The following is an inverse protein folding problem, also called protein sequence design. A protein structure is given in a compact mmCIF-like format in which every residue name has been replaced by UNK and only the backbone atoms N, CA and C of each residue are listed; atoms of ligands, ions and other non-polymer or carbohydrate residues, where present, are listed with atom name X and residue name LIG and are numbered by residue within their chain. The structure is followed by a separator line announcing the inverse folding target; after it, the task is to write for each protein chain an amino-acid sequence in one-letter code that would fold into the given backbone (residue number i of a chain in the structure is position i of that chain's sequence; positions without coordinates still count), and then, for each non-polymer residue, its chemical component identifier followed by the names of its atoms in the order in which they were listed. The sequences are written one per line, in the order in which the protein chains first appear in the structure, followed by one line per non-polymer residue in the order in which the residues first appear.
data_IF_174129328555
#
_entry.id   IF_174129328555
#
_cell.length_a   1.000
_cell.length_b   1.000
_cell.length_c   1.000
_cell.angle_alpha   90.00
_cell.angle_beta   90.00
_cell.angle_gamma   90.00
#
_symmetry.space_group_name_H-M   'P 1'
#
loop_
_entity.id
_entity.type
_entity.pdbx_description
1 polymer ?
#
# COMPACT_ATOMS: atom_id res chain seq x y z
N UNK A 1 -8.51 7.27 -7.33
CA UNK A 1 -7.56 7.01 -6.45
C UNK A 1 -8.07 7.88 -5.11
N UNK A 2 -7.83 7.06 -3.50
CA UNK A 2 -8.64 7.96 -2.69
C UNK A 2 -7.25 9.01 -2.54
N UNK A 3 -7.95 10.43 -2.54
CA UNK A 3 -7.61 11.39 -2.16
C UNK A 3 -7.46 12.12 -0.70
N UNK A 4 -7.40 10.95 -0.02
CA UNK A 4 -7.75 11.30 1.35
C UNK A 4 -6.95 9.87 2.25
N UNK A 5 -6.40 9.33 3.22
CA UNK A 5 -6.44 8.55 3.86
C UNK A 5 -4.71 9.47 4.97
N UNK A 6 -4.43 8.55 6.03
CA UNK A 6 -2.96 8.69 6.99
C UNK A 6 -1.57 8.08 6.69
N UNK A 7 -1.53 8.18 5.12
CA UNK A 7 -0.71 7.41 4.57
C UNK A 7 0.30 8.04 3.08
N UNK A 8 1.04 7.69 3.19
CA UNK A 8 2.03 8.75 1.96
C UNK A 8 1.88 9.26 0.60
N UNK A 9 1.07 7.74 0.31
CA UNK A 9 0.62 8.31 -1.33
C UNK A 9 -0.44 9.71 -1.22
N UNK A 10 -1.23 10.24 -0.64
CA UNK A 10 -2.01 11.00 -0.52
C UNK A 10 -1.40 12.25 -0.89
N UNK A 11 -0.30 12.99 -1.03
CA UNK A 11 0.35 14.39 -1.62
C UNK A 11 0.69 13.91 -2.66
N UNK A 12 0.89 12.66 -3.01
CA UNK A 12 1.07 12.55 -4.84
C UNK A 12 -0.35 12.56 -5.43
N UNK A 13 -1.07 11.89 -5.03
CA UNK A 13 -3.03 11.92 -5.57
C UNK A 13 -3.06 13.15 -5.28
N UNK A 14 -3.35 13.94 -4.34
CA UNK A 14 -3.40 15.68 -4.42
C UNK A 14 -2.75 15.94 -5.81
N UNK A 15 -1.63 16.06 -6.14
CA UNK A 15 -0.69 16.38 -7.46
C UNK A 15 -1.05 16.11 -8.63
N UNK A 16 -2.09 14.94 -8.56
CA UNK A 16 -2.32 14.47 -9.49
C UNK A 16 -1.53 13.24 -9.90
N UNK A 17 -0.53 12.83 -8.99
CA UNK A 17 0.45 12.03 -9.79
C UNK A 17 -0.42 10.78 -9.05
N UNK A 18 -0.27 9.32 -9.98
CA UNK A 18 -0.55 7.87 -9.61
C UNK A 18 0.03 7.94 -8.05
N UNK A 19 -0.98 8.56 -7.07
CA UNK A 19 -0.14 7.30 -5.53
C UNK A 19 -0.95 6.48 -4.93
N UNK A 20 -0.27 5.20 -4.85
CA UNK A 20 -0.72 3.58 -4.68
C UNK A 20 -0.64 3.28 -2.68
N UNK A 21 -1.44 2.97 -2.22
CA UNK A 21 -1.17 2.51 -0.75
C UNK A 21 -1.98 0.14 -0.75
N UNK A 22 -1.34 0.08 -0.20
CA UNK A 22 -1.95 -1.44 0.74
C UNK A 22 -2.88 -1.59 1.60
N UNK A 23 -3.38 -2.41 2.00
CA UNK A 23 -4.66 -2.47 2.84
C UNK A 23 -4.57 -3.68 3.47
N UNK A 24 -3.81 -4.56 4.35
CA UNK A 24 -4.03 -5.59 4.86
C UNK A 24 -5.68 -5.94 4.93
N UNK A 25 -5.41 -7.47 4.73
CA UNK A 25 -7.11 -7.87 5.53
C UNK A 25 -6.91 -9.23 6.10
N UNK A 26 -7.85 -10.08 6.41
CA UNK A 26 -8.03 -11.04 7.59
C UNK A 26 -7.94 -11.17 8.93
N UNK A 27 -6.89 -12.02 9.20
CA UNK A 27 -7.46 -12.56 11.12
C UNK A 27 -5.95 -11.43 11.91
N UNK A 28 -5.28 -10.24 11.11
CA UNK A 28 -4.60 -9.34 11.76
C UNK A 28 -5.78 -8.09 12.12
N UNK A 29 -5.48 -8.11 13.71
CA UNK A 29 -6.14 -6.83 14.78
C UNK A 29 -5.83 -6.03 14.30
N UNK A 30 -6.16 -5.02 13.55
CA UNK A 30 -5.47 -3.28 13.71
C UNK A 30 -5.60 -2.66 14.39
N UNK A 31 -6.58 -2.73 15.15
CA UNK A 31 -6.72 -1.49 16.21
C UNK A 31 -6.48 -2.05 17.80
N UNK A 32 -6.14 -3.25 18.12
CA UNK A 32 -5.22 -3.83 18.98
C UNK A 32 -3.62 -3.79 18.86
N UNK A 33 -3.02 -3.96 17.79
CA UNK A 33 -1.81 -3.50 17.36
C UNK A 33 -1.39 -2.10 17.36
N UNK A 34 -2.10 -1.61 16.50
CA UNK A 34 -1.68 -0.06 15.75
C UNK A 34 -1.24 0.74 16.83
N UNK A 35 -0.21 1.48 16.57
CA UNK A 35 0.03 2.39 18.40
C UNK A 35 0.12 1.97 19.79
N UNK A 36 0.24 0.41 19.23
CA UNK A 36 0.23 -0.02 21.23
C UNK A 36 2.01 -0.44 21.40
N UNK A 37 1.89 -1.24 22.21
CA UNK A 37 3.07 -2.02 23.00
C UNK A 37 2.76 -3.55 21.99
N UNK A 38 1.97 -4.12 21.45
CA UNK A 38 1.55 -5.35 20.91
C UNK A 38 2.32 -5.11 19.68
N UNK A 39 2.48 -4.13 18.53
CA UNK A 39 3.11 -3.85 17.84
C UNK A 39 5.10 -4.67 17.54
N UNK A 40 5.22 -6.00 17.74
CA UNK A 40 6.22 -6.26 17.86
C UNK A 40 6.23 -6.77 16.92
N UNK A 41 7.17 -7.78 16.62
CA UNK A 41 7.52 -9.05 15.63
C UNK A 41 6.17 -9.95 15.77
N UNK A 42 5.88 -10.62 16.95
CA UNK A 42 4.71 -11.27 17.09
C UNK A 42 3.37 -11.31 16.14
N UNK A 43 3.44 -10.04 16.29
CA UNK A 43 2.15 -9.35 15.35
C UNK A 43 1.93 -9.62 13.87
N UNK A 44 3.67 -9.82 13.16
CA UNK A 44 3.70 -9.85 11.88
C UNK A 44 3.74 -11.16 11.41
N UNK A 45 2.61 -11.06 10.69
CA UNK A 45 1.89 -12.45 9.80
C UNK A 45 2.89 -13.21 8.53
N UNK A 46 3.69 -13.87 8.87
CA UNK A 46 4.48 -14.59 7.74
C UNK A 46 4.16 -14.51 5.87
N UNK A 47 2.96 -15.25 6.09
CA UNK A 47 1.64 -15.32 5.02
C UNK A 47 1.27 -13.72 4.43
N UNK A 48 1.68 -13.04 5.26
CA UNK A 48 0.93 -11.40 4.89
C UNK A 48 2.12 -10.53 3.95
N UNK A 49 3.06 -10.85 4.67
CA UNK A 49 4.35 -10.53 4.11
C UNK A 49 4.94 -10.76 2.93
N UNK A 50 4.66 -12.35 2.99
CA UNK A 50 5.29 -13.14 1.80
C UNK A 50 4.23 -12.24 0.22
N UNK A 51 3.11 -12.53 0.51
CA UNK A 51 2.06 -12.07 -0.57
C UNK A 51 2.18 -10.64 -0.63
N UNK A 52 2.20 -9.47 0.43
CA UNK A 52 2.16 -8.33 0.26
C UNK A 52 3.61 -7.86 -0.46
N UNK A 53 4.67 -8.54 -0.07
CA UNK A 53 5.97 -8.48 -1.04
C UNK A 53 6.13 -8.78 -2.04
N UNK A 54 5.38 -10.29 -2.59
CA UNK A 54 4.65 -10.47 -3.92
C UNK A 54 3.82 -9.38 -4.83
N UNK A 55 3.13 -8.94 -3.88
CA UNK A 55 2.00 -8.19 -4.77
C UNK A 55 2.30 -6.63 -4.94
N UNK A 56 3.19 -6.21 -3.96
CA UNK A 56 4.05 -4.64 -3.99
C UNK A 56 5.97 -5.16 -5.39
N UNK A 57 6.40 -6.34 -5.79
CA UNK A 57 6.96 -6.56 -6.77
C UNK A 57 6.47 -6.52 -7.77
N UNK A 58 5.48 -6.94 -8.00
CA UNK A 58 4.66 -7.39 -9.51
C UNK A 58 3.82 -6.14 -10.06
N UNK A 59 3.27 -5.71 -9.31
CA UNK A 59 3.19 -4.26 -9.03
C UNK A 59 4.19 -2.90 -9.77
N UNK A 60 5.38 -2.87 -9.16
CA UNK A 60 6.70 -2.09 -9.63
C UNK A 60 7.31 -2.74 -10.77
N UNK A 61 7.31 -4.05 -10.91
CA UNK A 61 7.30 -4.50 -12.31
C UNK A 61 6.73 -4.28 -13.62
N UNK A 62 5.58 -4.40 -13.32
CA UNK A 62 5.00 -4.38 -14.51
C UNK A 62 4.43 -2.68 -14.96
N UNK A 63 4.53 -1.85 -13.50
CA UNK A 63 4.42 -0.05 -13.72
C UNK A 63 5.51 0.02 -14.40
N UNK A 64 6.81 -0.40 -14.23
CA UNK A 64 8.37 0.04 -14.78
C UNK A 64 8.31 -0.43 -16.23
N UNK A 65 7.58 -1.56 -16.61
CA UNK A 65 7.90 -1.95 -18.21
C UNK A 65 6.64 -1.74 -18.71
N UNK A 66 5.71 -0.99 -18.39
CA UNK A 66 4.77 -0.65 -19.27
C UNK A 66 4.87 0.47 -20.61
N UNK A 67 4.44 -0.16 -21.98
CA UNK A 67 4.41 0.87 -22.71
C UNK A 67 4.03 2.15 -22.49
N UNK A 68 3.40 2.47 -21.83
CA UNK A 68 2.61 4.22 -21.47
C UNK A 68 2.97 4.67 -20.27
N UNK A 69 2.99 6.03 -19.75
CA UNK A 69 2.77 5.92 -18.49
C UNK A 69 1.03 6.17 -18.35
N UNK A 70 1.04 5.76 -16.87
CA UNK A 70 -0.70 6.05 -16.21
C UNK A 70 -1.52 7.37 -16.24
N UNK A 71 -2.72 7.07 -16.67
CA UNK A 71 -3.08 8.70 -16.34
C UNK A 71 -2.70 9.53 -15.39
N UNK A 72 -2.83 10.71 -15.37
CA UNK A 72 -2.88 11.63 -14.05
C UNK A 72 -4.47 11.63 -13.79
N UNK A 73 -5.25 12.07 -12.47
CA UNK A 73 -5.72 11.95 -12.08
C UNK A 73 -6.50 13.59 -12.52
N UNK A 74 -7.49 13.55 -13.52
CA UNK A 74 -8.06 15.16 -13.44
C UNK A 74 -7.69 16.00 -14.64
N UNK A 75 -7.18 14.94 -15.76
CA UNK A 75 -6.56 15.06 -17.10
C UNK A 75 -7.88 14.57 -18.48
#
# INVERSE_FOLDING_TARGET
MPRGGGSDHVPFNQAGVPGFFWVETGVANYTYVHHTQHDNISAAIHPYLFQSSVAAAVTAYNLACADTLLPRQGG
#
